data_IF_973840469786
#
_entry.id   IF_973840469786
#
_cell.length_a   1.000
_cell.length_b   1.000
_cell.length_c   1.000
_cell.angle_alpha   90.00
_cell.angle_beta   90.00
_cell.angle_gamma   90.00
#
_symmetry.space_group_name_H-M   'P 1'
#
loop_
_entity.id
_entity.type
_entity.pdbx_description
1 polymer ?
#
# COMPACT_ATOMS: atom_id res chain seq x y z
N UNK A 1 8.88 3.21 8.38
CA UNK A 1 9.21 4.93 8.14
C UNK A 1 8.41 5.15 6.91
N UNK A 2 8.51 4.54 5.47
CA UNK A 2 8.43 4.66 4.31
C UNK A 2 6.41 5.19 4.05
N UNK A 3 5.83 4.70 4.97
CA UNK A 3 4.31 4.82 4.95
C UNK A 3 3.82 6.14 6.14
N UNK A 4 4.96 6.74 6.24
CA UNK A 4 4.72 7.94 6.80
C UNK A 4 5.36 9.01 6.13
N UNK A 5 6.67 9.08 6.12
CA UNK A 5 7.50 10.23 5.25
C UNK A 5 7.70 9.95 3.94
N UNK A 6 7.98 9.05 3.42
CA UNK A 6 8.25 8.59 1.83
C UNK A 6 6.85 9.12 1.50
N UNK A 7 6.07 8.43 1.88
CA UNK A 7 4.72 8.49 1.04
C UNK A 7 4.64 10.15 1.08
N UNK A 8 5.23 11.06 1.31
CA UNK A 8 4.85 12.93 1.38
C UNK A 8 5.75 13.39 0.09
N UNK A 9 6.72 12.81 0.16
CA UNK A 9 7.92 13.48 -0.66
C UNK A 9 7.72 13.25 -1.75
N UNK A 10 7.97 14.44 -3.04
CA UNK A 10 7.12 14.67 -4.21
C UNK A 10 8.02 14.75 -5.21
N UNK A 11 9.33 15.06 -4.93
CA UNK A 11 10.92 14.96 -5.50
C UNK A 11 11.26 13.56 -5.63
N UNK A 12 11.58 13.43 -6.96
CA UNK A 12 12.23 12.21 -7.15
C UNK A 12 13.66 11.54 -6.19
N UNK A 13 14.73 13.06 -6.26
CA UNK A 13 15.81 13.38 -5.55
C UNK A 13 15.56 12.95 -3.88
N UNK A 14 14.12 13.26 -3.30
CA UNK A 14 14.04 13.13 -1.67
C UNK A 14 13.86 11.61 -1.74
N UNK A 15 12.97 11.35 -2.83
CA UNK A 15 12.06 9.62 -2.38
C UNK A 15 13.85 8.71 -2.20
N UNK A 16 14.70 8.87 -3.88
CA UNK A 16 15.77 8.28 -3.70
C UNK A 16 16.99 8.44 -2.61
N UNK A 17 16.90 9.85 -1.73
CA UNK A 17 17.61 9.90 -0.27
C UNK A 17 17.06 9.59 0.65
N UNK A 18 15.44 9.36 0.61
CA UNK A 18 15.67 8.27 1.59
C UNK A 18 15.69 7.04 1.67
N UNK A 19 15.49 6.42 0.59
CA UNK A 19 16.14 5.13 0.07
C UNK A 19 17.04 4.32 0.92
N UNK A 20 18.19 5.57 0.30
CA UNK A 20 19.46 5.57 0.72
C UNK A 20 19.84 5.56 2.46
N UNK A 21 18.92 6.32 2.93
CA UNK A 21 19.05 6.88 4.21
C UNK A 21 18.16 5.81 5.01
N UNK A 22 17.39 5.14 4.24
CA UNK A 22 16.87 3.95 4.97
C UNK A 22 17.84 2.50 4.79
N UNK A 23 18.84 2.30 3.96
CA UNK A 23 19.71 1.64 3.88
C UNK A 23 20.54 1.61 4.85
N UNK A 24 21.27 2.83 5.03
CA UNK A 24 22.14 3.18 5.71
C UNK A 24 21.87 2.86 7.41
N UNK A 25 20.66 3.72 7.71
CA UNK A 25 20.16 2.88 8.89
C UNK A 25 20.22 1.41 9.46
N UNK A 26 19.32 0.35 8.53
CA UNK A 26 19.38 -0.36 8.75
C UNK A 26 20.39 -1.56 8.91
N UNK A 27 21.51 -1.08 8.18
CA UNK A 27 22.59 -1.60 8.26
C UNK A 27 23.94 -1.27 9.51
N UNK A 28 23.71 0.12 9.60
CA UNK A 28 24.48 0.33 10.71
C UNK A 28 23.43 0.08 12.44
N UNK A 29 22.54 -0.35 12.27
CA UNK A 29 21.86 -0.49 13.36
C UNK A 29 20.81 -1.98 13.38
N UNK A 30 20.20 -2.32 12.67
CA UNK A 30 19.84 -3.78 12.74
C UNK A 30 20.39 -4.76 11.87
N UNK A 31 22.39 -4.58 11.44
CA UNK A 31 23.32 -5.30 11.20
C UNK A 31 22.47 -5.98 10.02
N UNK A 32 22.00 -4.96 9.10
CA UNK A 32 21.03 -6.10 7.83
C UNK A 32 21.91 -5.23 6.66
N UNK A 33 23.01 -6.26 5.72
CA UNK A 33 23.99 -6.04 4.68
C UNK A 33 22.83 -6.39 3.35
N UNK A 34 21.58 -5.33 3.49
CA UNK A 34 20.49 -5.42 2.30
C UNK A 34 20.87 -4.54 1.21
N UNK A 35 20.99 -4.46 -0.10
CA UNK A 35 21.12 -3.37 -1.36
C UNK A 35 19.72 -2.78 -1.05
N UNK A 36 19.81 -1.58 -1.68
CA UNK A 36 18.47 -0.64 -2.35
C UNK A 36 17.59 -1.81 -2.95
N UNK A 37 18.32 -2.84 -3.37
CA UNK A 37 16.99 -3.48 -4.64
C UNK A 37 16.59 -4.65 -3.75
N UNK A 38 17.18 -5.31 -2.69
CA UNK A 38 17.28 -5.83 -1.42
C UNK A 38 15.82 -5.32 -0.66
N UNK A 39 15.74 -4.19 -0.65
CA UNK A 39 14.73 -3.58 0.35
C UNK A 39 13.54 -3.07 -0.44
N UNK A 40 13.17 -2.47 -2.31
CA UNK A 40 12.20 -1.89 -2.69
C UNK A 40 12.51 -2.79 -3.97
N UNK A 41 12.47 -3.73 -4.12
CA UNK A 41 12.68 -4.59 -5.50
C UNK A 41 11.07 -4.93 -5.66
N UNK A 42 10.53 -5.40 -5.00
CA UNK A 42 9.03 -5.63 -5.02
C UNK A 42 7.87 -4.28 -3.80
N UNK A 43 6.51 -3.68 -5.10
CA UNK A 43 6.02 -3.43 -3.52
C UNK A 43 5.33 -4.49 -2.47
N UNK A 44 5.86 -3.37 -1.42
CA UNK A 44 5.48 -4.48 -0.29
C UNK A 44 3.75 -3.79 0.16
N UNK A 45 3.05 -4.68 -0.78
CA UNK A 45 1.17 -4.05 -0.44
C UNK A 45 0.83 -4.99 1.16
N UNK A 46 0.45 -4.04 2.06
CA UNK A 46 -0.12 -4.33 3.15
C UNK A 46 -1.29 -3.67 3.13
N UNK A 47 -2.49 -4.70 3.46
CA UNK A 47 -4.37 -4.37 3.26
C UNK A 47 -4.95 -4.89 4.59
N UNK A 48 -6.27 -4.81 5.16
CA UNK A 48 -6.44 -5.33 5.78
C UNK A 48 -8.27 -5.96 5.21
N UNK A 49 -7.90 -6.37 4.49
CA UNK A 49 -9.25 -7.22 3.68
C UNK A 49 -9.19 -7.98 2.44
N UNK A 50 -8.02 -8.65 3.07
CA UNK A 50 -7.65 -9.78 2.75
C UNK A 50 -8.31 -11.19 2.84
N UNK A 51 -9.22 -11.11 3.81
CA UNK A 51 -10.05 -11.70 4.45
C UNK A 51 -11.34 -11.01 4.51
N UNK A 52 -12.22 -10.91 3.85
CA UNK A 52 -13.41 -10.44 3.74
C UNK A 52 -14.66 -10.70 5.12
N UNK A 53 -14.41 -12.32 5.58
CA UNK A 53 -15.33 -12.59 6.50
C UNK A 53 -14.87 -12.46 7.86
N UNK A 54 -13.77 -12.29 8.21
CA UNK A 54 -12.89 -12.01 9.08
C UNK A 54 -13.69 -10.78 10.18
N UNK A 55 -13.99 -11.02 11.67
CA UNK A 55 -14.71 -10.44 12.42
C UNK A 55 -13.32 -9.65 12.88
N UNK A 56 -12.41 -9.45 12.85
CA UNK A 56 -11.29 -8.67 12.95
C UNK A 56 -10.58 -8.90 11.51
N UNK A 57 -10.44 -7.07 11.37
CA UNK A 57 -9.65 -6.96 9.93
C UNK A 57 -8.18 -6.48 10.53
N UNK A 58 -7.35 -7.56 10.25
CA UNK A 58 -6.15 -7.71 10.08
C UNK A 58 -5.11 -6.86 9.72
N UNK A 59 -4.60 -6.21 9.62
CA UNK A 59 -3.38 -5.19 8.75
C UNK A 59 -1.78 -6.16 8.32
N UNK A 60 -2.19 -6.67 6.95
CA UNK A 60 -1.24 -8.06 6.77
C UNK A 60 -1.00 -7.53 5.57
N UNK A 61 0.74 -8.34 5.66
CA UNK A 61 0.97 -8.45 3.94
C UNK A 61 0.39 -9.00 3.00
N UNK A 62 0.35 -8.76 2.24
CA UNK A 62 -0.23 -9.19 0.72
C UNK A 62 0.85 -10.43 -0.08
N UNK A 63 0.85 -11.43 0.26
CA UNK A 63 1.59 -12.41 -0.32
C UNK A 63 1.40 -12.62 -2.11
N UNK A 64 0.41 -11.89 -2.53
CA UNK A 64 0.31 -11.98 -4.13
C UNK A 64 -0.71 -10.45 -4.65
N UNK A 65 0.00 -9.87 -5.32
CA UNK A 65 -0.78 -8.54 -6.12
C UNK A 65 -1.87 -8.89 -6.39
N UNK A 66 -1.74 -10.00 -7.23
CA UNK A 66 -3.06 -10.42 -8.32
C UNK A 66 -4.22 -10.93 -7.32
N UNK A 67 -3.95 -11.38 -6.09
CA UNK A 67 -5.25 -11.76 -5.27
C UNK A 67 -5.96 -10.51 -4.81
N UNK A 68 -4.61 -9.39 -4.46
CA UNK A 68 -5.34 -8.36 -4.08
C UNK A 68 -6.27 -7.72 -5.01
N UNK A 69 -5.99 -7.75 -6.01
CA UNK A 69 -6.72 -7.24 -7.67
C UNK A 69 -8.10 -7.85 -7.97
N UNK A 70 -8.47 -9.10 -7.69
CA UNK A 70 -9.44 -9.92 -7.85
C UNK A 70 -9.86 -9.65 -6.43
N UNK A 71 -9.77 -9.45 -5.68
CA UNK A 71 -11.30 -8.60 -4.14
C UNK A 71 -11.38 -7.36 -4.57
N UNK A 72 -10.22 -6.18 -5.12
CA UNK A 72 -11.01 -5.38 -5.62
C UNK A 72 -11.46 -5.16 -6.72
N UNK A 73 -11.60 -6.02 -7.82
CA UNK A 73 -12.46 -6.01 -8.56
C UNK A 73 -14.39 -6.59 -8.15
N UNK A 74 -14.17 -7.75 -7.30
CA UNK A 74 -15.06 -8.43 -6.67
C UNK A 74 -15.65 -7.24 -5.88
N UNK A 75 -15.20 -6.10 -5.09
CA UNK A 75 -16.09 -4.73 -4.73
C UNK A 75 -16.11 -3.66 -5.62
N UNK A 76 -15.30 -3.42 -6.77
CA UNK A 76 -16.24 -2.48 -7.79
C UNK A 76 -17.27 -3.13 -8.16
N UNK A 77 -17.44 -4.54 -8.02
CA UNK A 77 -18.36 -4.78 -9.14
C UNK A 77 -19.90 -5.17 -7.90
N UNK A 78 -19.32 -5.17 -6.62
CA UNK A 78 -20.38 -5.24 -5.46
C UNK A 78 -20.63 -3.35 -5.44
N UNK A 79 -20.04 -2.48 -5.77
CA UNK A 79 -20.70 -1.16 -5.49
C UNK A 79 -21.02 -0.71 -6.85
N UNK A 80 -20.71 -1.47 -8.24
CA UNK A 80 -21.42 -1.03 -9.54
C UNK A 80 -22.89 -1.97 -9.68
N UNK A 81 -23.26 -3.04 -8.94
CA UNK A 81 -24.42 -3.33 -8.04
C UNK A 81 -25.26 -2.60 -7.71
N UNK A 82 -24.52 -2.18 -6.45
CA UNK A 82 -25.36 -1.18 -5.47
C UNK A 82 -25.88 -0.01 -5.91
N UNK A 83 -25.19 0.59 -6.55
CA UNK A 83 -24.89 2.43 -7.10
C UNK A 83 -25.34 2.30 -8.29
N UNK A 84 -26.29 3.93 -8.57
CA UNK A 84 -27.04 3.55 -9.67
C UNK A 84 -25.47 4.31 -10.78
N UNK A 85 -24.86 4.82 -9.94
CA UNK A 85 -23.09 5.62 -10.70
C UNK A 85 -22.31 5.01 -10.83
N UNK A 86 -21.83 4.18 -11.85
CA UNK A 86 -21.31 3.17 -12.23
C UNK A 86 -19.64 3.29 -12.61
N UNK A 87 -18.63 2.78 -11.86
CA UNK A 87 -17.36 2.77 -12.18
C UNK A 87 -16.63 1.88 -12.71
N UNK A 88 -15.76 2.42 -13.44
CA UNK A 88 -14.75 1.27 -14.24
C UNK A 88 -13.51 1.70 -14.54
N UNK A 89 -13.26 1.47 -13.07
CA UNK A 89 -11.93 1.01 -12.63
C UNK A 89 -10.76 0.26 -13.11
N UNK A 90 -9.87 0.30 -14.18
CA UNK A 90 -8.48 -0.62 -13.82
C UNK A 90 -7.42 -0.91 -12.71
N UNK A 91 -7.32 -1.65 -11.80
CA UNK A 91 -6.71 -2.55 -10.82
C UNK A 91 -4.92 -2.68 -11.54
N UNK A 92 -4.25 -1.36 -12.10
CA UNK A 92 -3.35 -2.02 -11.99
C UNK A 92 -2.16 -2.24 -10.93
N UNK A 93 -0.44 -2.48 -11.21
CA UNK A 93 0.32 -2.46 -9.71
C UNK A 93 -0.09 -0.64 -8.76
N UNK A 94 0.10 0.03 -9.73
CA UNK A 94 -0.07 1.31 -8.84
C UNK A 94 -1.10 1.92 -7.92
N UNK A 95 -2.35 1.23 -8.43
CA UNK A 95 -3.70 1.49 -8.63
C UNK A 95 -4.11 0.81 -7.07
N UNK A 96 -3.67 -0.54 -7.44
CA UNK A 96 -3.39 -0.89 -5.87
C UNK A 96 -2.66 -0.61 -5.00
N UNK A 97 -1.40 -0.12 -5.37
CA UNK A 97 -0.95 0.26 -3.95
C UNK A 97 -1.27 1.78 -3.50
N UNK A 98 -2.03 2.54 -4.24
CA UNK A 98 -2.75 3.77 -4.42
C UNK A 98 -4.09 3.17 -3.31
N UNK A 99 -4.55 2.08 -3.57
CA UNK A 99 -6.03 2.28 -2.57
C UNK A 99 -5.66 1.20 -1.47
N UNK A 100 -4.31 0.37 -1.38
CA UNK A 100 -3.94 0.13 0.05
C UNK A 100 -3.52 1.22 0.66
N UNK A 101 -2.89 2.44 0.18
CA UNK A 101 -2.60 3.33 1.12
C UNK A 101 -4.00 4.59 1.77
N UNK A 102 -4.64 4.45 0.60
CA UNK A 102 -5.94 5.13 0.94
C UNK A 102 -6.63 4.12 2.50
N UNK A 103 -6.75 3.00 2.08
CA UNK A 103 -7.46 2.19 2.83
C UNK A 103 -7.31 2.85 3.74
N UNK A 104 -5.69 2.48 4.53
CA UNK A 104 -4.95 2.33 5.69
C UNK A 104 -5.50 3.71 6.18
N UNK A 105 -5.38 5.03 5.65
CA UNK A 105 -5.35 6.34 6.21
C UNK A 105 -7.10 6.11 6.89
N UNK A 106 -7.76 5.76 6.28
CA UNK A 106 -9.22 6.45 6.49
C UNK A 106 -9.74 5.02 7.60
N UNK A 107 -9.20 3.99 7.69
CA UNK A 107 -9.35 3.29 8.75
C UNK A 107 -8.64 3.54 10.45
N UNK A 108 -7.68 4.50 10.11
CA UNK A 108 -7.10 4.91 11.27
C UNK A 108 -8.06 5.98 12.26
N UNK A 109 -7.84 5.84 13.29
CA UNK A 109 -9.21 7.48 13.88
C UNK A 109 -8.41 8.62 13.63
N UNK A 110 -9.26 9.52 13.21
CA UNK A 110 -8.64 11.05 12.64
C UNK A 110 -7.93 11.14 11.67
N UNK A 111 -8.40 10.31 10.55
CA UNK A 111 -7.16 9.81 9.34
C UNK A 111 -7.99 10.36 8.50
N UNK A 112 -6.84 11.86 7.60
CA UNK A 112 -7.31 12.58 6.86
C UNK A 112 -6.72 12.21 5.58
N UNK A 113 -6.70 12.21 4.29
CA UNK A 113 -5.81 12.30 3.51
C UNK A 113 -6.40 13.10 2.27
N UNK A 114 -5.07 14.17 1.47
CA UNK A 114 -5.28 15.03 0.64
C UNK A 114 -4.87 14.01 -1.05
N UNK A 115 -5.73 13.67 -1.51
CA UNK A 115 -5.44 13.29 -3.06
C UNK A 115 -5.18 14.10 -3.84
#
# INVERSE_FOLDING_TARGET
>A
AQRVFYDRLIDANDQQWFKNLSVELCSRYLRMSKSEEDLYEKPIIFCDFLRPSADVKEYEEAASTTKVSGLLNDKLDEYNTEFANQMNLVFFEDAIVHACRISRIIRQPRGNAML
#
